data_IF_567111371018
#
_entry.id   IF_567111371018
#
_cell.length_a   1.000
_cell.length_b   1.000
_cell.length_c   1.000
_cell.angle_alpha   90.00
_cell.angle_beta   90.00
_cell.angle_gamma   90.00
#
_symmetry.space_group_name_H-M   'P 1'
#
loop_
_entity.id
_entity.type
_entity.pdbx_description
1 polymer ?
#
# COMPACT_ATOMS: atom_id res chain seq x y z
N UNK A 1 8.01 -18.84 -37.93
CA UNK A 1 7.61 -20.14 -36.85
C UNK A 1 7.29 -19.18 -35.71
N UNK A 2 6.17 -19.22 -35.92
CA UNK A 2 5.47 -18.88 -34.05
C UNK A 2 6.02 -19.62 -33.01
N UNK A 3 6.33 -19.00 -32.03
CA UNK A 3 6.41 -19.21 -30.28
C UNK A 3 5.11 -19.27 -29.62
N UNK A 4 4.36 -19.77 -29.57
CA UNK A 4 3.31 -20.29 -28.55
C UNK A 4 3.92 -20.00 -27.03
N UNK A 5 3.06 -18.90 -27.12
CA UNK A 5 3.29 -18.15 -25.61
C UNK A 5 2.15 -19.04 -24.62
N UNK A 6 2.29 -20.07 -23.64
CA UNK A 6 1.24 -20.70 -22.81
C UNK A 6 0.93 -19.75 -21.94
N UNK A 7 0.35 -18.27 -22.39
CA UNK A 7 -0.17 -18.05 -21.06
C UNK A 7 -1.33 -18.71 -20.32
N UNK A 8 -1.00 -19.21 -19.27
CA UNK A 8 -2.37 -19.92 -18.56
C UNK A 8 -3.02 -18.86 -17.99
N UNK A 9 -3.87 -18.08 -18.70
CA UNK A 9 -5.05 -16.91 -18.38
C UNK A 9 -6.11 -18.08 -17.39
N UNK A 10 -5.95 -17.56 -16.17
CA UNK A 10 -6.92 -18.08 -14.88
C UNK A 10 -7.99 -16.86 -15.70
N UNK A 11 -8.96 -18.06 -15.67
CA UNK A 11 -10.64 -16.79 -16.06
C UNK A 11 -11.00 -15.74 -15.06
N UNK A 12 -11.52 -14.62 -15.77
CA UNK A 12 -12.25 -13.57 -14.87
C UNK A 12 -13.49 -14.74 -13.34
N UNK A 13 -13.35 -14.73 -12.41
CA UNK A 13 -14.16 -15.77 -11.27
C UNK A 13 -13.64 -16.94 -10.72
N UNK A 14 -12.18 -17.19 -11.00
CA UNK A 14 -11.80 -18.33 -10.06
C UNK A 14 -11.74 -17.85 -8.59
N UNK A 15 -11.96 -17.88 -7.40
CA UNK A 15 -11.53 -17.56 -6.14
C UNK A 15 -10.25 -18.56 -5.80
N UNK A 16 -8.94 -17.77 -5.51
CA UNK A 16 -8.12 -17.94 -4.48
C UNK A 16 -8.50 -18.93 -3.70
N UNK A 17 -8.29 -20.20 -3.98
CA UNK A 17 -8.48 -21.64 -3.01
C UNK A 17 -7.26 -21.85 -1.69
N UNK A 18 -6.67 -20.40 -1.64
CA UNK A 18 -5.92 -21.02 -0.67
C UNK A 18 -5.48 -19.54 0.67
N UNK A 19 -5.33 -20.44 1.64
CA UNK A 19 -5.30 -19.76 2.80
C UNK A 19 -4.26 -18.30 3.18
N UNK A 20 -4.76 -17.30 3.27
CA UNK A 20 -3.97 -16.30 3.93
C UNK A 20 -3.96 -15.66 5.25
N UNK A 21 -3.11 -15.66 5.60
CA UNK A 21 -2.71 -15.32 7.05
C UNK A 21 -1.95 -13.63 7.34
N UNK A 22 -2.51 -13.01 8.31
CA UNK A 22 -1.93 -11.60 9.00
C UNK A 22 -1.71 -11.56 9.96
N UNK A 23 -0.39 -11.09 10.28
CA UNK A 23 0.22 -10.82 11.74
C UNK A 23 0.10 -9.82 11.87
N UNK A 24 -0.45 -9.31 13.16
CA UNK A 24 -0.50 -7.91 13.41
C UNK A 24 0.63 -7.44 14.28
N UNK A 25 0.23 -6.34 15.00
CA UNK A 25 1.32 -5.10 15.68
C UNK A 25 0.76 -6.10 17.24
N UNK A 26 2.70 -5.73 17.69
CA UNK A 26 2.40 -5.86 19.29
C UNK A 26 2.55 -4.80 19.92
N UNK A 27 2.01 -3.62 20.05
CA UNK A 27 1.44 -2.58 20.67
C UNK A 27 -0.05 -2.38 20.94
N UNK A 28 -0.21 -2.10 22.47
CA UNK A 28 -1.61 -1.89 22.65
C UNK A 28 -2.35 -0.54 22.60
N UNK A 29 -1.15 0.58 22.34
CA UNK A 29 -1.37 2.18 22.08
C UNK A 29 -1.66 2.59 20.62
N UNK A 30 -2.74 3.29 20.62
CA UNK A 30 -2.92 3.72 19.50
C UNK A 30 -3.46 2.62 18.01
N UNK A 31 -3.91 3.20 17.14
CA UNK A 31 -4.52 2.59 15.83
C UNK A 31 -2.98 2.97 14.67
N UNK A 32 -2.04 1.86 14.82
CA UNK A 32 -0.91 2.18 13.99
C UNK A 32 -1.23 2.00 12.32
N UNK A 33 -0.77 2.77 11.52
CA UNK A 33 -1.13 2.68 10.22
C UNK A 33 -1.09 1.34 9.83
N UNK A 34 -0.08 0.45 9.93
CA UNK A 34 0.02 -0.61 10.05
C UNK A 34 -1.21 -1.50 10.23
N UNK A 35 -1.72 -1.00 11.76
CA UNK A 35 -2.44 -2.12 11.80
C UNK A 35 -4.07 -1.72 11.44
N UNK A 36 -4.31 -0.43 10.89
CA UNK A 36 -5.41 -0.31 10.30
C UNK A 36 -5.68 -0.77 8.39
N UNK A 37 -3.64 -0.99 8.44
CA UNK A 37 -3.76 -1.76 6.93
C UNK A 37 -4.10 -3.22 6.99
N UNK A 38 -3.74 -3.81 8.10
CA UNK A 38 -4.27 -5.12 7.79
C UNK A 38 -6.39 -5.43 7.70
N UNK A 39 -6.31 -4.31 9.13
CA UNK A 39 -8.18 -4.31 8.58
C UNK A 39 -8.79 -4.39 7.05
N UNK A 40 -7.76 -3.64 6.35
CA UNK A 40 -8.91 -2.69 5.46
C UNK A 40 -7.99 -3.74 4.42
N UNK A 41 -7.05 -4.26 4.16
CA UNK A 41 -6.84 -5.06 3.20
C UNK A 41 -7.42 -6.94 3.33
N UNK A 42 -7.79 -7.22 4.46
CA UNK A 42 -8.81 -8.17 4.79
C UNK A 42 -9.83 -8.04 3.91
N UNK A 43 -10.60 -7.31 4.50
CA UNK A 43 -11.88 -6.63 3.82
C UNK A 43 -12.23 -6.21 2.39
N UNK A 44 -10.81 -5.83 2.06
CA UNK A 44 -10.55 -5.46 0.41
C UNK A 44 -10.60 -6.80 -0.47
N UNK A 45 -9.88 -7.73 0.46
CA UNK A 45 -10.18 -9.18 -0.62
C UNK A 45 -10.93 -9.70 -0.17
N UNK A 46 -11.78 -9.87 0.62
CA UNK A 46 -13.18 -10.22 0.86
C UNK A 46 -14.01 -9.33 -0.10
N UNK A 47 -14.32 -8.49 -0.48
CA UNK A 47 -14.80 -7.26 -1.12
C UNK A 47 -14.75 -7.78 -2.56
N UNK A 48 -13.64 -7.69 -2.98
CA UNK A 48 -12.76 -8.23 -4.11
C UNK A 48 -12.96 -9.32 -5.04
N UNK A 49 -13.75 -10.62 -4.28
CA UNK A 49 -13.45 -12.01 -4.05
C UNK A 49 -12.28 -12.82 -4.12
N UNK A 50 -11.36 -11.69 -3.98
CA UNK A 50 -9.75 -12.66 -3.89
C UNK A 50 -9.51 -13.70 -2.93
N UNK A 51 -9.74 -13.50 -2.03
CA UNK A 51 -10.02 -14.43 -0.89
C UNK A 51 -10.92 -14.05 0.55
N UNK A 52 -11.26 -14.83 0.73
CA UNK A 52 -12.76 -14.42 1.57
C UNK A 52 -12.09 -14.70 3.14
N UNK A 53 -13.29 -13.76 3.74
CA UNK A 53 -12.76 -14.04 5.37
C UNK A 53 -13.01 -15.06 6.04
N UNK A 54 -13.53 -16.19 6.11
CA UNK A 54 -13.52 -17.42 6.14
C UNK A 54 -12.03 -18.52 5.70
N UNK A 55 -11.35 -17.76 5.14
CA UNK A 55 -9.87 -18.16 4.54
C UNK A 55 -8.82 -17.70 5.12
N UNK A 56 -9.15 -16.70 5.70
CA UNK A 56 -8.20 -15.48 6.32
C UNK A 56 -8.00 -16.19 7.89
N UNK A 57 -6.58 -16.20 8.08
CA UNK A 57 -6.31 -16.39 9.85
C UNK A 57 -5.54 -15.11 10.26
N UNK A 58 -5.77 -14.58 11.54
CA UNK A 58 -5.14 -13.71 11.72
C UNK A 58 -4.73 -14.34 13.11
N UNK A 59 -3.44 -13.89 13.46
CA UNK A 59 -2.53 -13.74 14.50
C UNK A 59 -2.83 -12.31 14.96
N UNK A 60 -3.17 -12.24 16.41
CA UNK A 60 -2.63 -10.67 16.84
C UNK A 60 -2.97 -11.10 18.36
N UNK A 61 -1.79 -10.07 18.89
CA UNK A 61 -1.96 -10.40 20.08
C UNK A 61 -3.19 -9.06 20.97
N UNK A 62 -3.80 -8.39 20.27
CA UNK A 62 -4.59 -7.22 21.02
C UNK A 62 -6.01 -8.01 20.78
N UNK A 63 -6.74 -8.22 21.94
CA UNK A 63 -7.96 -9.21 21.97
C UNK A 63 -9.35 -8.17 21.23
N UNK A 64 -8.93 -7.29 21.29
CA UNK A 64 -9.93 -6.67 20.36
C UNK A 64 -10.04 -6.49 19.06
N UNK A 65 -8.91 -6.49 18.34
CA UNK A 65 -8.48 -6.89 17.15
C UNK A 65 -9.15 -8.24 16.69
N UNK A 66 -8.39 -9.08 17.59
CA UNK A 66 -9.14 -10.77 17.37
C UNK A 66 -10.62 -10.51 16.83
N UNK A 67 -11.38 -10.02 18.07
CA UNK A 67 -13.03 -10.03 18.54
C UNK A 67 -13.44 -9.52 17.21
N UNK A 68 -12.88 -8.05 16.84
CA UNK A 68 -13.44 -7.72 15.49
C UNK A 68 -13.53 -8.69 14.29
N UNK A 69 -12.27 -9.03 13.75
CA UNK A 69 -11.49 -9.92 12.57
C UNK A 69 -12.50 -11.12 12.96
N UNK A 70 -12.66 -11.58 14.05
CA UNK A 70 -13.80 -12.74 14.08
C UNK A 70 -15.18 -12.55 13.70
N UNK A 71 -15.51 -10.77 14.10
CA UNK A 71 -16.72 -10.59 13.64
C UNK A 71 -17.22 -10.32 12.04
N UNK A 72 -16.45 -10.69 11.03
CA UNK A 72 -16.05 -11.17 10.11
C UNK A 72 -15.94 -12.17 9.32
N UNK A 73 -16.23 -13.62 10.26
CA UNK A 73 -16.26 -14.47 10.11
C UNK A 73 -14.16 -14.81 9.87
N UNK A 74 -12.99 -14.11 10.00
CA UNK A 74 -11.97 -14.86 9.74
C UNK A 74 -11.48 -15.33 10.99
N UNK A 75 -10.48 -16.81 10.74
CA UNK A 75 -10.17 -17.34 12.19
C UNK A 75 -9.59 -16.51 12.49
N UNK A 76 -9.14 -17.25 13.86
CA UNK A 76 -7.89 -16.67 14.88
C UNK A 76 -7.35 -18.00 15.29
N UNK A 77 -6.01 -17.81 14.58
CA UNK A 77 -4.79 -19.04 14.75
C UNK A 77 -4.50 -18.19 16.41
N UNK A 78 -3.74 -20.20 16.83
CA UNK A 78 -3.79 -19.74 18.14
C UNK A 78 -2.01 -19.91 18.19
N UNK A 79 -1.56 -19.68 17.44
CA UNK A 79 -0.25 -19.84 17.46
C UNK A 79 0.61 -19.54 15.91
N UNK A 80 2.11 -19.19 16.19
CA UNK A 80 2.85 -18.93 14.35
C UNK A 80 2.94 -20.47 13.66
N UNK A 81 3.19 -21.58 14.61
CA UNK A 81 3.49 -22.96 13.70
C UNK A 81 2.02 -23.37 13.32
N UNK A 82 1.25 -23.29 14.05
CA UNK A 82 0.10 -23.81 13.95
C UNK A 82 -0.59 -22.79 12.37
N UNK A 83 -0.61 -21.81 12.76
CA UNK A 83 -0.90 -20.99 11.02
C UNK A 83 0.08 -21.13 9.80
N UNK A 84 1.26 -21.09 10.41
CA UNK A 84 2.09 -21.31 8.99
C UNK A 84 1.84 -22.15 8.05
N UNK A 85 1.74 -23.32 9.31
CA UNK A 85 1.37 -25.43 8.53
C UNK A 85 0.44 -24.74 7.63
N UNK A 86 -0.47 -24.41 7.10
CA UNK A 86 -1.87 -24.34 6.95
C UNK A 86 -2.27 -23.30 6.20
N UNK A 87 -1.46 -22.38 5.75
CA UNK A 87 -1.33 -21.07 4.75
C UNK A 87 -0.63 -21.01 3.52
N UNK A 88 -0.61 -20.69 2.21
CA UNK A 88 0.35 -20.41 1.44
C UNK A 88 0.53 -18.86 1.42
N UNK A 89 0.23 -18.01 1.60
CA UNK A 89 0.39 -16.68 2.24
C UNK A 89 0.51 -15.89 3.45
N UNK A 90 1.38 -15.62 3.66
CA UNK A 90 1.72 -14.97 4.85
C UNK A 90 2.26 -13.50 4.91
N UNK A 91 1.29 -12.18 5.53
CA UNK A 91 1.24 -11.02 5.73
C UNK A 91 1.86 -10.68 6.70
N UNK A 92 2.77 -10.10 6.85
CA UNK A 92 3.34 -9.79 8.05
C UNK A 92 3.48 -7.71 8.12
N UNK A 93 2.80 -7.90 9.29
CA UNK A 93 2.49 -6.54 8.96
C UNK A 93 2.98 -6.08 11.18
N UNK A 94 3.66 -6.42 11.27
CA UNK A 94 3.81 -5.78 12.77
C UNK A 94 4.98 -4.49 12.44
N UNK A 95 5.64 -4.02 13.26
CA UNK A 95 6.32 -2.63 13.81
C UNK A 95 7.93 -2.95 13.24
N UNK A 96 8.18 -2.14 12.08
CA UNK A 96 9.97 -2.64 11.61
C UNK A 96 10.18 -3.51 12.28
N UNK A 97 10.76 -2.89 13.55
CA UNK A 97 11.72 -3.65 14.57
C UNK A 97 11.77 -4.84 14.85
N UNK A 98 10.17 -5.33 14.72
CA UNK A 98 9.98 -6.83 15.34
C UNK A 98 10.02 -7.88 14.00
N UNK A 99 9.94 -7.41 12.86
CA UNK A 99 9.80 -8.16 11.54
C UNK A 99 11.00 -9.28 11.84
N UNK A 100 12.53 -8.68 11.72
CA UNK A 100 13.40 -10.16 11.95
C UNK A 100 12.95 -10.70 13.09
N UNK A 101 12.88 -10.92 14.35
CA UNK A 101 12.22 -11.47 14.89
C UNK A 101 10.97 -12.31 15.29
N UNK A 102 10.19 -11.55 14.04
CA UNK A 102 9.16 -12.87 13.82
C UNK A 102 9.62 -13.92 13.07
N UNK A 103 10.66 -13.48 11.91
CA UNK A 103 10.81 -14.39 11.37
C UNK A 103 11.68 -15.15 12.05
N UNK A 104 12.06 -14.94 12.43
CA UNK A 104 13.28 -16.21 12.83
C UNK A 104 12.17 -17.25 14.08
N UNK A 105 11.28 -16.74 14.45
CA UNK A 105 10.41 -17.28 15.20
C UNK A 105 9.58 -18.82 14.12
N UNK A 106 9.13 -17.85 13.19
CA UNK A 106 8.43 -18.52 12.47
C UNK A 106 9.37 -19.10 11.05
N UNK A 107 10.74 -19.38 11.21
CA UNK A 107 11.86 -19.72 9.92
C UNK A 107 11.61 -21.43 10.23
N UNK A 108 11.31 -22.56 11.34
CA UNK A 108 11.19 -23.31 11.83
C UNK A 108 10.17 -24.07 11.05
N UNK A 109 9.21 -23.51 10.53
CA UNK A 109 8.03 -23.39 10.02
C UNK A 109 7.73 -23.31 8.70
N UNK A 110 8.80 -22.14 7.92
CA UNK A 110 8.67 -21.77 6.76
C UNK A 110 9.02 -22.49 5.58
N UNK A 111 9.05 -22.60 4.64
CA UNK A 111 9.66 -23.14 3.60
C UNK A 111 9.20 -22.35 1.98
N UNK A 112 9.43 -23.28 0.96
CA UNK A 112 9.36 -22.62 -0.46
C UNK A 112 7.80 -22.71 -0.72
N UNK A 113 6.99 -23.18 0.05
CA UNK A 113 5.55 -23.13 -0.83
C UNK A 113 5.02 -22.14 0.45
N UNK A 114 5.42 -21.29 1.03
CA UNK A 114 4.60 -20.51 1.59
C UNK A 114 5.35 -19.23 1.65
N UNK A 115 4.77 -18.48 0.84
CA UNK A 115 4.98 -17.00 0.50
C UNK A 115 4.68 -15.62 1.43
N UNK A 116 5.92 -15.51 1.97
CA UNK A 116 5.67 -14.10 3.21
C UNK A 116 5.87 -12.55 2.25
N UNK A 117 4.99 -12.21 2.60
CA UNK A 117 4.28 -10.45 1.93
C UNK A 117 4.83 -9.53 3.23
N UNK A 118 5.79 -8.77 3.61
CA UNK A 118 6.30 -7.88 4.33
C UNK A 118 5.53 -6.36 3.95
N UNK A 119 4.60 -5.64 4.71
CA UNK A 119 4.66 -4.44 4.08
C UNK A 119 4.87 -3.11 5.45
N UNK A 120 5.68 -3.71 6.03
CA UNK A 120 6.71 -3.28 7.15
C UNK A 120 7.41 -2.13 6.51
N UNK A 121 7.82 -0.73 6.49
CA UNK A 121 8.26 0.24 5.98
C UNK A 121 9.70 0.25 6.73
N UNK A 122 10.86 0.29 5.71
CA UNK A 122 12.12 0.28 6.11
C UNK A 122 13.04 -1.01 6.19
N UNK A 123 12.08 -2.22 6.75
CA UNK A 123 12.91 -3.79 6.28
C UNK A 123 13.21 -3.81 5.34
N UNK A 124 14.33 -4.29 4.82
CA UNK A 124 15.58 -4.60 3.73
C UNK A 124 14.45 -6.43 3.72
N UNK A 125 15.16 -6.36 2.40
CA UNK A 125 14.85 -8.09 1.85
C UNK A 125 16.17 -8.74 1.86
N UNK A 126 17.34 -8.53 2.06
CA UNK A 126 18.16 -9.12 2.89
C UNK A 126 17.99 -9.55 4.36
N UNK A 127 17.76 -8.49 5.21
CA UNK A 127 17.32 -8.37 6.62
C UNK A 127 16.52 -9.61 6.88
N UNK A 128 15.03 -9.71 6.00
CA UNK A 128 14.34 -10.81 6.20
C UNK A 128 14.40 -11.95 5.78
N UNK A 129 15.32 -12.10 4.57
CA UNK A 129 16.00 -13.40 3.97
C UNK A 129 16.68 -14.23 4.56
N UNK A 130 17.44 -13.04 5.62
CA UNK A 130 18.33 -13.72 6.98
C UNK A 130 17.54 -14.41 7.77
N UNK A 131 16.48 -13.77 8.06
CA UNK A 131 15.87 -14.01 9.36
C UNK A 131 15.06 -15.35 9.02
N UNK A 132 14.28 -15.20 7.78
CA UNK A 132 13.56 -16.31 7.61
C UNK A 132 14.10 -17.60 6.72
N UNK A 133 15.31 -17.58 6.86
CA UNK A 133 15.96 -18.94 6.15
C UNK A 133 16.32 -18.68 4.44
N UNK A 134 17.12 -19.93 4.57
CA UNK A 134 16.93 -19.86 2.79
C UNK A 134 16.18 -20.84 2.28
N UNK A 135 15.42 -20.36 0.98
CA UNK A 135 14.89 -21.11 0.10
C UNK A 135 13.22 -20.25 0.64
N UNK A 136 13.25 -19.85 1.75
CA UNK A 136 11.80 -19.01 1.78
C UNK A 136 11.18 -17.36 0.37
N UNK A 137 10.58 -18.07 -0.35
CA UNK A 137 10.37 -16.60 -1.03
C UNK A 137 9.13 -15.11 -0.29
N UNK A 138 10.13 -14.28 -0.09
CA UNK A 138 9.86 -12.88 0.56
C UNK A 138 9.53 -12.27 -1.06
N UNK A 139 8.39 -11.21 -0.10
CA UNK A 139 8.02 -10.11 -1.14
C UNK A 139 8.11 -8.85 0.07
N UNK A 140 8.78 -7.71 -0.48
CA UNK A 140 9.15 -6.91 0.22
C UNK A 140 7.67 -5.54 -0.82
N UNK A 141 6.41 -4.97 0.30
CA UNK A 141 5.61 -4.07 -0.10
C UNK A 141 5.96 -3.07 0.70
N UNK A 142 5.33 -1.93 -0.46
CA UNK A 142 5.23 -0.36 0.41
C UNK A 142 3.50 -0.34 -0.05
N UNK A 143 2.82 -0.18 0.74
CA UNK A 143 1.49 -0.19 0.35
C UNK A 143 1.08 1.36 1.24
N UNK A 144 -0.20 2.34 0.86
CA UNK A 144 -0.12 3.37 1.31
C UNK A 144 -1.57 3.16 1.91
N UNK A 145 -1.92 4.42 2.40
CA UNK A 145 -2.75 4.60 3.47
C UNK A 145 -4.66 4.94 2.49
N UNK A 146 -4.58 5.21 1.90
CA UNK A 146 -6.04 5.10 0.54
C UNK A 146 -5.90 3.73 0.48
N UNK A 147 -5.56 2.86 0.24
CA UNK A 147 -5.95 1.17 0.70
C UNK A 147 -7.26 1.06 1.14
N UNK A 148 -7.58 1.70 2.23
CA UNK A 148 -8.90 1.87 3.20
C UNK A 148 -9.97 1.56 2.40
N UNK A 149 -10.15 2.47 1.04
CA UNK A 149 -10.54 3.31 0.14
C UNK A 149 -10.94 2.75 -1.09
N UNK A 150 -10.28 1.27 -1.18
CA UNK A 150 -9.72 0.86 -2.65
C UNK A 150 -8.88 1.55 -3.66
N UNK A 151 -7.77 2.65 -2.88
CA UNK A 151 -6.81 3.28 -3.74
C UNK A 151 -5.83 3.28 -3.54
N UNK A 152 -5.29 2.11 -3.22
CA UNK A 152 -3.72 1.73 -3.19
C UNK A 152 -2.85 2.24 -4.31
N UNK A 153 -1.66 2.95 -3.95
CA UNK A 153 -1.22 3.24 -4.89
C UNK A 153 0.20 2.57 -4.13
N UNK A 154 0.81 1.73 -4.33
CA UNK A 154 2.00 0.86 -3.65
C UNK A 154 2.86 0.52 -4.95
N UNK A 155 3.65 0.05 -4.44
CA UNK A 155 5.12 -1.00 -4.96
C UNK A 155 5.38 -1.92 -4.40
N UNK A 156 5.98 -3.02 -5.16
CA UNK A 156 6.59 -4.42 -4.26
C UNK A 156 7.83 -4.87 -5.26
N UNK A 157 8.89 -5.29 -4.24
CA UNK A 157 10.28 -6.09 -4.85
C UNK A 157 9.96 -7.60 -4.76
N UNK A 158 10.42 -8.22 -5.22
CA UNK A 158 10.96 -9.93 -5.40
C UNK A 158 12.02 -10.26 -4.29
N UNK A 159 12.20 -10.87 -3.15
CA UNK A 159 13.33 -11.65 -2.86
C UNK A 159 14.43 -12.29 -3.50
N UNK A 160 14.80 -13.42 -3.13
CA UNK A 160 16.32 -13.78 -4.24
C UNK A 160 14.95 -14.94 -4.68
N UNK A 161 14.60 -15.80 -3.57
CA UNK A 161 13.57 -17.42 -3.68
C UNK A 161 12.44 -17.12 -4.13
N UNK A 162 12.01 -15.82 -4.46
CA UNK A 162 10.43 -15.83 -5.47
C UNK A 162 10.56 -15.71 -6.82
N UNK A 163 9.29 -16.58 -7.16
CA UNK A 163 9.49 -17.22 -8.83
C UNK A 163 8.51 -15.71 -9.44
N UNK A 164 8.32 -16.01 -10.55
CA UNK A 164 6.73 -15.06 -11.10
C UNK A 164 6.03 -15.19 -10.41
N UNK A 165 5.22 -16.70 -10.28
CA UNK A 165 4.30 -16.70 -9.64
C UNK A 165 3.65 -16.22 -8.30
N UNK A 166 4.95 -15.95 -7.92
CA UNK A 166 4.58 -15.17 -6.41
C UNK A 166 4.73 -13.62 -6.71
N UNK A 167 5.27 -13.02 -7.48
CA UNK A 167 5.42 -11.22 -7.93
C UNK A 167 3.47 -11.43 -8.40
N UNK A 168 2.58 -12.30 -9.35
CA UNK A 168 1.17 -12.09 -9.88
C UNK A 168 0.50 -12.56 -8.35
N UNK A 169 0.77 -13.30 -7.80
CA UNK A 169 -0.05 -13.51 -6.59
C UNK A 169 0.00 -12.26 -5.74
N UNK A 170 1.00 -11.72 -5.86
CA UNK A 170 1.12 -10.42 -4.61
C UNK A 170 0.39 -9.41 -5.35
N UNK A 171 0.82 -9.39 -6.76
CA UNK A 171 0.36 -8.17 -7.71
C UNK A 171 -1.67 -8.49 -7.99
N UNK A 172 -2.10 -9.61 -7.58
CA UNK A 172 -3.41 -9.99 -7.41
C UNK A 172 -4.11 -9.45 -6.43
N UNK A 173 -3.40 -9.94 -5.11
CA UNK A 173 -3.90 -9.57 -3.65
C UNK A 173 -4.45 -8.22 -3.37
N UNK A 174 -3.07 -7.94 -3.70
CA UNK A 174 -2.61 -6.39 -3.96
C UNK A 174 -3.69 -5.19 -4.68
N UNK A 175 -3.95 -5.70 -6.09
CA UNK A 175 -5.09 -5.61 -7.36
C UNK A 175 -6.41 -5.64 -6.62
N UNK A 176 -6.60 -5.85 -5.45
CA UNK A 176 -8.04 -6.19 -4.49
C UNK A 176 -8.58 -4.69 -4.10
N UNK A 177 -7.26 -3.50 -3.65
CA UNK A 177 -7.39 -2.48 -2.61
C UNK A 177 -6.36 -1.81 -3.35
N UNK A 178 -6.42 -1.66 -5.07
CA UNK A 178 -5.73 -0.67 -5.68
C UNK A 178 -4.96 -0.86 -6.70
N UNK A 179 -3.85 -0.64 -6.66
CA UNK A 179 -2.77 -0.83 -7.62
C UNK A 179 -1.37 -0.61 -7.23
N UNK A 180 -0.42 -2.09 -7.31
CA UNK A 180 0.52 -2.11 -6.73
C UNK A 180 1.57 -2.56 -8.29
N UNK A 181 3.10 -1.98 -8.08
CA UNK A 181 3.64 -1.89 -9.38
C UNK A 181 5.22 -2.73 -8.16
N UNK A 182 5.60 -3.30 -9.98
CA UNK A 182 6.67 -4.20 -9.27
C UNK A 182 7.99 -3.30 -9.58
N UNK A 183 9.29 -2.77 -8.60
CA UNK A 183 9.79 -2.00 -8.60
C UNK A 183 11.17 -2.98 -8.07
N UNK A 184 12.70 -2.64 -8.23
CA UNK A 184 13.83 -2.99 -7.73
C UNK A 184 13.92 -2.56 -6.53
N UNK A 185 14.17 -3.31 -5.45
CA UNK A 185 14.50 -3.02 -3.98
C UNK A 185 14.69 -1.30 -3.83
N UNK A 186 15.88 -1.18 -4.39
CA UNK A 186 16.75 -0.21 -4.42
C UNK A 186 15.65 1.75 -5.07
N UNK A 187 14.43 1.29 -4.95
CA UNK A 187 13.63 2.50 -5.83
C UNK A 187 12.36 2.28 -4.39
N UNK A 188 12.63 1.27 -3.51
CA UNK A 188 11.61 1.26 -2.69
C UNK A 188 11.52 2.66 -1.51
N UNK A 189 12.76 3.58 -1.48
CA UNK A 189 12.51 4.96 -0.65
C UNK A 189 11.94 5.73 -1.37
N UNK A 190 12.29 5.52 -2.53
CA UNK A 190 11.62 6.66 -3.61
C UNK A 190 9.72 6.13 -4.05
N UNK A 191 9.46 5.21 -4.05
CA UNK A 191 8.24 4.64 -3.74
C UNK A 191 7.61 5.44 -2.40
N UNK A 192 8.39 5.14 -0.89
CA UNK A 192 7.83 5.74 0.50
C UNK A 192 7.76 7.39 0.11
N UNK A 193 8.70 8.37 -0.61
CA UNK A 193 8.64 9.37 -0.77
C UNK A 193 7.39 9.80 -1.96
N UNK A 194 7.05 9.36 -2.57
CA UNK A 194 6.16 9.31 -3.77
C UNK A 194 4.26 8.79 -3.33
N UNK A 195 4.30 7.65 -2.76
CA UNK A 195 3.17 7.20 -2.48
C UNK A 195 2.64 6.70 -0.79
N UNK A 196 3.74 5.96 -0.33
CA UNK A 196 3.56 6.13 1.30
C UNK A 196 3.65 7.28 2.22
N UNK A 197 4.24 8.56 2.03
CA UNK A 197 4.12 9.66 2.29
C UNK A 197 3.37 10.77 1.85
N UNK A 198 3.18 10.45 0.75
CA UNK A 198 2.19 11.36 -0.25
C UNK A 198 0.75 11.88 0.01
N UNK A 199 -0.01 10.57 0.45
CA UNK A 199 -1.03 11.20 1.24
C UNK A 199 -1.18 12.21 2.00
N UNK A 200 -0.23 12.41 2.98
CA UNK A 200 -0.07 13.57 3.75
C UNK A 200 -0.10 15.05 3.33
N UNK A 201 0.70 14.86 1.61
CA UNK A 201 0.70 16.29 1.10
C UNK A 201 -0.60 16.58 0.53
N UNK A 202 -1.16 15.65 -0.11
CA UNK A 202 -2.15 15.84 -0.46
C UNK A 202 -3.63 16.36 0.37
N UNK A 203 -3.53 15.51 1.61
CA UNK A 203 -4.43 16.20 3.06
C UNK A 203 -4.02 17.96 3.06
N UNK A 204 -2.71 18.42 3.00
CA UNK A 204 -2.36 19.64 3.29
C UNK A 204 -2.78 20.34 2.01
N UNK A 205 -3.19 20.17 0.62
CA UNK A 205 -3.36 21.07 -0.25
C UNK A 205 -5.13 20.96 -0.19
N UNK A 206 -6.06 20.11 0.29
CA UNK A 206 -7.23 19.43 -0.20
C UNK A 206 -7.34 21.00 1.10
N UNK A 207 -6.86 20.96 2.59
CA UNK A 207 -6.94 22.20 3.69
C UNK A 207 -6.65 23.19 2.97
N UNK A 208 -5.88 23.31 2.63
CA UNK A 208 -5.44 25.03 1.75
C UNK A 208 -6.57 25.59 1.25
N UNK A 209 -6.55 24.56 0.20
CA UNK A 209 -7.59 24.84 -0.73
C UNK A 209 -9.06 24.94 0.13
N UNK A 210 -9.69 24.06 0.96
CA UNK A 210 -10.65 24.81 1.55
C UNK A 210 -10.53 26.22 2.42
N UNK A 211 -9.46 26.24 3.01
CA UNK A 211 -9.01 27.82 3.36
C UNK A 211 -9.07 28.80 2.72
N UNK A 212 -8.96 28.59 1.23
CA UNK A 212 -9.12 29.82 -0.20
C UNK A 212 -10.24 29.86 -0.46
N UNK A 213 -10.85 29.00 -0.08
CA UNK A 213 -12.62 29.17 -0.41
C UNK A 213 -13.24 29.68 0.68
N UNK A 214 -12.74 29.34 1.89
CA UNK A 214 -13.40 30.03 3.06
C UNK A 214 -13.12 31.49 2.78
N UNK A 215 -11.94 31.88 2.70
CA UNK A 215 -11.08 33.07 2.68
C UNK A 215 -12.40 34.20 1.22
N UNK A 216 -12.43 33.25 0.27
CA UNK A 216 -13.08 33.62 -0.47
C UNK A 216 -15.01 33.61 -0.59
N UNK A 217 -15.16 33.99 0.77
CA UNK A 217 -16.98 33.59 1.37
C UNK A 217 -17.16 32.04 0.78
N UNK A 218 -17.04 30.58 0.79
CA UNK A 218 -17.75 29.79 1.23
C UNK A 218 -17.91 29.21 2.33
N UNK A 219 -18.94 28.59 2.49
CA UNK A 219 -18.75 27.93 4.12
C UNK A 219 -18.41 26.91 4.20
N UNK A 220 -17.89 26.76 5.20
CA UNK A 220 -16.37 25.87 5.42
C UNK A 220 -17.10 24.43 4.92
N UNK A 221 -18.38 23.85 5.05
CA UNK A 221 -18.34 22.88 4.58
C UNK A 221 -18.61 22.26 3.22
N UNK A 222 -18.60 23.42 2.34
CA UNK A 222 -18.70 23.67 0.67
C UNK A 222 -17.49 23.53 0.27
N UNK A 223 -16.27 24.40 0.51
CA UNK A 223 -15.11 24.31 0.42
C UNK A 223 -14.67 23.12 0.76
N UNK A 224 -14.59 22.52 1.91
CA UNK A 224 -13.69 21.34 2.33
C UNK A 224 -14.41 20.09 1.03
N UNK A 225 -15.53 20.05 0.66
CA UNK A 225 -16.47 18.70 -0.17
C UNK A 225 -15.65 19.10 -1.90
N UNK A 226 -15.58 20.44 -2.35
CA UNK A 226 -15.48 21.15 -3.51
C UNK A 226 -13.98 20.67 -3.67
N UNK A 227 -12.83 20.86 -2.19
CA UNK A 227 -11.47 21.03 -2.95
C UNK A 227 -11.44 19.38 -2.93
N UNK A 228 -11.84 18.57 -1.83
CA UNK A 228 -11.54 16.99 -1.93
C UNK A 228 -11.36 16.66 -3.38
N UNK A 229 -12.98 16.48 -3.85
CA UNK A 229 -13.80 16.35 -4.97
C UNK A 229 -12.75 16.70 -6.56
N UNK A 230 -12.28 18.10 -6.24
CA UNK A 230 -11.13 18.23 -7.28
C UNK A 230 -10.20 17.84 -7.75
N UNK A 231 -9.31 17.41 -6.23
CA UNK A 231 -8.19 17.07 -6.18
C UNK A 231 -8.86 15.21 -6.64
N UNK A 232 -9.83 14.89 -6.06
CA UNK A 232 -9.78 13.20 -6.57
C UNK A 232 -10.10 13.24 -8.46
N UNK A 233 -10.66 14.41 -8.70
CA UNK A 233 -11.45 14.51 -9.99
C UNK A 233 -10.21 14.84 -11.33
N UNK A 234 -9.09 15.60 -10.50
CA UNK A 234 -7.56 15.98 -11.25
C UNK A 234 -7.07 14.85 -11.58
N UNK A 235 -6.59 14.06 -10.24
CA UNK A 235 -6.07 12.78 -10.06
C UNK A 235 -6.53 11.69 -10.97
N UNK A 236 -7.54 11.68 -11.24
CA UNK A 236 -8.88 10.32 -12.23
C UNK A 236 -8.59 11.03 -13.46
N UNK A 237 -8.43 12.01 -13.87
CA UNK A 237 -8.46 13.14 -15.27
C UNK A 237 -6.91 12.15 -15.84
N UNK A 238 -5.86 12.20 -14.79
CA UNK A 238 -4.78 11.66 -15.20
C UNK A 238 -4.61 10.19 -15.58
N UNK A 239 -5.05 9.47 -14.60
CA UNK A 239 -5.04 7.54 -14.73
C UNK A 239 -6.02 7.46 -15.79
N UNK A 240 -6.77 7.81 -16.09
CA UNK A 240 -7.96 7.58 -17.08
C UNK A 240 -7.46 7.78 -17.91
N UNK A 241 -7.05 9.42 -18.90
CA UNK A 241 -6.73 9.96 -20.24
C UNK A 241 -5.46 9.31 -20.26
N UNK A 242 -4.95 9.07 -19.62
CA UNK A 242 -3.06 8.78 -19.44
C UNK A 242 -2.41 9.81 -19.82
N UNK A 243 -3.20 11.59 -20.57
CA UNK A 243 -2.21 12.50 -20.59
C UNK A 243 -1.73 12.48 -20.06
N UNK A 244 -0.27 13.63 -20.28
CA UNK A 244 0.53 14.23 -19.32
C UNK A 244 -0.15 15.41 -18.45
N UNK A 245 0.19 15.66 -17.07
CA UNK A 245 -0.28 16.65 -16.14
C UNK A 245 -0.65 17.95 -16.98
N UNK A 246 0.39 18.33 -17.15
CA UNK A 246 0.72 19.93 -17.75
C UNK A 246 -0.51 19.77 -18.90
N UNK A 247 -0.44 19.31 -20.14
CA UNK A 247 -1.62 18.74 -21.20
C UNK A 247 -2.96 19.09 -20.84
N UNK A 248 -3.56 18.53 -19.38
CA UNK A 248 -4.67 18.48 -18.81
C UNK A 248 -4.65 19.82 -18.14
N UNK A 249 -3.40 20.73 -17.66
CA UNK A 249 -3.42 22.32 -16.58
C UNK A 249 -3.84 23.04 -17.96
N UNK A 250 -2.75 22.79 -19.59
CA UNK A 250 -3.27 24.01 -20.20
C UNK A 250 -4.40 23.58 -20.50
N UNK A 251 -5.00 22.96 -20.94
CA UNK A 251 -6.69 22.34 -21.36
C UNK A 251 -7.80 23.31 -20.26
N UNK A 252 -7.59 23.55 -18.87
CA UNK A 252 -7.78 24.34 -18.32
C UNK A 252 -7.82 25.50 -18.13
N UNK A 253 -6.91 26.52 -18.84
CA UNK A 253 -6.22 27.11 -18.24
C UNK A 253 -6.41 28.49 -19.72
N UNK A 254 -7.41 29.19 -19.99
CA UNK A 254 -7.70 29.91 -20.79
C UNK A 254 -6.86 31.11 -20.55
N UNK A 255 -6.96 32.30 -21.93
CA UNK A 255 -5.80 33.27 -22.10
C UNK A 255 -6.62 34.30 -20.83
N UNK A 256 -6.04 35.36 -20.03
CA UNK A 256 -6.58 36.04 -19.05
C UNK A 256 -7.41 35.61 -18.23
N UNK A 257 -7.39 34.27 -18.11
CA UNK A 257 -8.82 33.85 -17.41
C UNK A 257 -7.94 33.25 -15.64
N UNK A 258 -9.14 32.87 -14.60
CA UNK A 258 -9.03 32.50 -13.50
C UNK A 258 -7.78 31.88 -13.14
N UNK A 259 -7.80 30.52 -13.69
CA UNK A 259 -6.82 29.71 -14.15
C UNK A 259 -5.61 29.89 -14.14
N UNK A 260 -5.32 30.77 -14.90
CA UNK A 260 -4.05 31.10 -15.31
C UNK A 260 -3.42 32.22 -14.14
N UNK A 261 -4.08 32.87 -13.65
CA UNK A 261 -3.66 34.14 -12.70
C UNK A 261 -3.30 32.69 -11.13
N UNK A 262 -4.15 32.26 -11.12
CA UNK A 262 -4.00 31.16 -9.66
C UNK A 262 -2.73 30.12 -10.12
N UNK A 263 -2.79 29.58 -11.68
CA UNK A 263 -1.35 28.99 -11.58
C UNK A 263 -0.02 29.86 -11.50
N UNK A 264 0.07 31.06 -12.05
CA UNK A 264 1.09 32.26 -12.29
C UNK A 264 1.15 32.63 -10.48
N UNK A 265 0.05 32.44 -9.73
CA UNK A 265 0.59 32.64 -8.23
C UNK A 265 1.52 31.76 -7.57
N UNK A 266 1.16 30.47 -7.91
CA UNK A 266 1.64 28.96 -7.37
C UNK A 266 2.80 28.99 -7.97
N UNK A 267 3.27 29.32 -8.76
CA UNK A 267 4.61 29.58 -9.27
C UNK A 267 5.25 30.23 -8.61
N UNK A 268 5.36 31.29 -8.55
CA UNK A 268 5.13 32.69 -7.61
C UNK A 268 6.14 31.93 -6.29
N UNK A 269 4.90 31.09 -5.56
CA UNK A 269 4.95 30.67 -4.35
C UNK A 269 6.06 29.57 -4.61
N UNK A 270 6.69 29.12 -5.58
CA UNK A 270 7.54 27.79 -5.40
C UNK A 270 6.78 26.17 -5.31
N UNK A 271 5.47 26.13 -5.45
CA UNK A 271 4.72 25.13 -5.19
C UNK A 271 5.29 23.79 -5.62
N UNK A 272 5.81 23.86 -6.54
CA UNK A 272 6.95 22.42 -7.58
C UNK A 272 8.09 21.96 -6.96
N UNK A 273 8.87 23.38 -6.32
CA UNK A 273 10.29 23.01 -5.61
C UNK A 273 9.75 22.51 -4.48
N UNK A 274 8.38 22.93 -3.55
CA UNK A 274 8.03 22.35 -2.43
C UNK A 274 7.84 21.34 -2.18
N UNK A 275 6.92 20.34 -3.18
CA UNK A 275 6.68 19.04 -3.47
C UNK A 275 8.07 17.98 -3.59
N UNK A 276 8.67 18.67 -4.84
CA UNK A 276 9.69 17.77 -4.96
C UNK A 276 10.84 17.57 -3.65
N UNK A 277 10.93 18.43 -2.93
CA UNK A 277 11.51 18.94 -1.69
C UNK A 277 11.09 18.01 -0.75
N UNK A 278 9.71 17.83 -0.87
CA UNK A 278 8.74 16.83 0.22
C UNK A 278 9.59 15.39 0.15
N UNK A 279 8.87 14.95 -1.64
CA UNK A 279 9.31 13.58 -1.82
C UNK A 279 10.63 13.07 -1.33
N UNK A 280 11.79 14.28 -2.27
CA UNK A 280 13.26 13.80 -1.39
C UNK A 280 13.30 13.55 -0.43
N UNK A 281 12.48 14.92 0.97
CA UNK A 281 12.95 14.65 2.22
C UNK A 281 12.37 12.93 2.65
N UNK A 282 11.18 12.65 2.58
CA UNK A 282 11.21 11.70 2.99
C UNK A 282 11.77 10.36 2.44
N UNK A 283 11.70 10.31 1.10
CA UNK A 283 12.90 8.86 0.33
C UNK A 283 14.26 9.27 1.38
N UNK A 284 14.95 10.31 1.55
CA UNK A 284 16.13 10.39 2.22
C UNK A 284 15.77 9.36 3.57
N UNK A 285 15.05 9.78 4.36
CA UNK A 285 14.37 9.18 5.60
C UNK A 285 13.89 8.09 5.68
N UNK A 286 13.74 7.71 4.84
CA UNK A 286 13.14 6.04 4.21
C UNK A 286 14.36 5.44 4.24
N UNK A 287 15.35 5.96 3.68
CA UNK A 287 16.60 5.42 3.42
C UNK A 287 17.70 5.15 4.96
N UNK A 288 17.45 6.03 5.29
CA UNK A 288 18.19 6.39 7.08
C UNK A 288 17.61 5.34 7.81
N UNK A 289 16.14 5.30 7.88
CA UNK A 289 15.66 4.13 8.68
C UNK A 289 16.03 2.91 8.20
N UNK A 290 16.44 2.01 6.90
CA UNK A 290 16.70 1.33 6.51
C UNK A 290 17.71 0.83 6.68
N UNK A 291 18.87 1.61 7.24
CA UNK A 291 20.11 1.62 7.85
C UNK A 291 20.01 1.47 9.47
N UNK A 292 19.59 1.81 9.98
CA UNK A 292 18.98 1.75 11.68
C UNK A 292 18.65 0.45 11.83
#
# INVERSE_FOLDING_TARGET
RALSSNLLMWGPGEAFHRSVTFHGSTSTSSPSACSQGVRDQARGFDAAGVAKCVDITIIDRNQPRRDLFASWGCKIGASNEEVVKNVDVVFISVKPYAVADLLREMAPFLGPNVLVVSIAAGVTLATMEDAAGAGVPIMRVMPNTPCLVGCLAGAMSKGTSCTPEHVDTTARLLGAVGKCHEVPESKMDAVTGVSGSGPAYIYQVIEAMADGGVLAGLPRAVAQDLAARTVMGAAKMVLETGKHPGELKDAVTSPGGTTIAAVHHLEKCGVRAAFQGAVKAAADRAHELSKS
#
